data_IF_627230517325
#
_entry.id   IF_627230517325
#
_cell.length_a   1.000
_cell.length_b   1.000
_cell.length_c   1.000
_cell.angle_alpha   90.00
_cell.angle_beta   90.00
_cell.angle_gamma   90.00
#
_symmetry.space_group_name_H-M   'P 1'
#
loop_
_entity.id
_entity.type
_entity.pdbx_description
1 polymer ?
#
# COMPACT_ATOMS: atom_id res chain seq x y z
N UNK A 1 10.01 -28.59 -20.98
CA UNK A 1 9.43 -26.91 -21.07
C UNK A 1 9.75 -25.79 -20.30
N UNK A 2 10.19 -24.68 -20.70
CA UNK A 2 10.78 -24.17 -19.75
C UNK A 2 9.69 -23.42 -18.69
N UNK A 3 8.05 -23.62 -19.11
CA UNK A 3 7.21 -22.97 -18.17
C UNK A 3 7.32 -23.89 -17.10
N UNK A 4 7.48 -25.44 -17.30
CA UNK A 4 7.73 -26.65 -16.07
C UNK A 4 8.88 -26.25 -15.05
N UNK A 5 9.85 -24.93 -15.74
CA UNK A 5 11.44 -24.84 -14.95
C UNK A 5 11.30 -23.57 -14.06
N UNK A 6 9.60 -23.18 -13.90
CA UNK A 6 9.76 -21.83 -13.55
C UNK A 6 9.52 -20.55 -14.41
N UNK A 7 8.96 -20.81 -15.78
CA UNK A 7 8.52 -19.85 -16.42
C UNK A 7 7.25 -19.49 -16.40
N UNK A 8 7.32 -17.96 -16.22
CA UNK A 8 5.20 -18.13 -16.09
C UNK A 8 4.57 -18.06 -17.28
N UNK A 9 5.17 -17.47 -18.71
CA UNK A 9 4.65 -17.53 -19.73
C UNK A 9 5.89 -17.53 -20.96
N UNK A 10 5.34 -18.02 -22.16
CA UNK A 10 6.20 -17.83 -22.98
C UNK A 10 5.83 -17.55 -24.57
N UNK A 11 6.55 -17.11 -25.56
CA UNK A 11 6.31 -16.50 -26.70
C UNK A 11 6.86 -17.11 -27.87
N UNK A 12 6.72 -18.02 -28.63
CA UNK A 12 6.98 -18.51 -29.87
C UNK A 12 7.39 -17.41 -30.91
N UNK A 13 8.92 -17.43 -31.57
CA UNK A 13 9.00 -16.30 -32.49
C UNK A 13 8.18 -17.01 -33.55
N UNK A 14 8.31 -16.22 -34.31
CA UNK A 14 8.59 -14.56 -34.70
C UNK A 14 7.47 -14.40 -33.47
N UNK A 15 7.94 -13.03 -32.70
CA UNK A 15 7.35 -12.43 -32.06
C UNK A 15 6.14 -10.97 -33.03
N UNK A 16 4.41 -11.06 -32.22
CA UNK A 16 3.80 -9.92 -32.74
C UNK A 16 3.89 -9.06 -31.46
N UNK A 17 4.62 -7.79 -32.03
CA UNK A 17 4.44 -6.91 -30.87
C UNK A 17 3.39 -6.46 -30.07
N UNK A 18 2.35 -6.89 -30.56
CA UNK A 18 0.82 -6.30 -29.65
C UNK A 18 0.75 -7.13 -28.69
N UNK A 19 1.10 -8.96 -29.20
CA UNK A 19 0.76 -9.92 -28.43
C UNK A 19 1.71 -10.29 -27.13
N UNK A 20 2.73 -9.55 -27.71
CA UNK A 20 3.93 -9.63 -26.45
C UNK A 20 3.41 -8.10 -25.53
N UNK A 21 2.86 -7.15 -25.95
CA UNK A 21 2.88 -6.45 -24.87
C UNK A 21 1.29 -6.86 -24.00
N UNK A 22 0.32 -7.57 -25.17
CA UNK A 22 -0.68 -8.04 -23.97
C UNK A 22 -0.36 -8.72 -22.86
N UNK A 23 1.05 -9.59 -23.28
CA UNK A 23 1.09 -10.79 -22.58
C UNK A 23 1.73 -10.13 -21.65
N UNK A 24 3.06 -8.94 -21.08
CA UNK A 24 3.51 -8.36 -20.71
C UNK A 24 1.93 -8.00 -19.49
N UNK A 25 1.35 -6.79 -19.97
CA UNK A 25 0.10 -6.37 -19.18
C UNK A 25 -0.47 -7.36 -18.48
N UNK A 26 -0.78 -8.74 -19.29
CA UNK A 26 -1.53 -9.71 -17.99
C UNK A 26 -0.61 -10.22 -16.93
N UNK A 27 0.96 -10.41 -17.03
CA UNK A 27 1.45 -10.86 -16.30
C UNK A 27 1.77 -9.40 -14.79
N UNK A 28 1.43 -8.37 -15.26
CA UNK A 28 1.48 -7.13 -14.54
C UNK A 28 0.24 -7.04 -14.08
N UNK A 29 -0.81 -7.47 -14.58
CA UNK A 29 -2.21 -7.09 -13.59
C UNK A 29 -2.42 -8.27 -13.02
N UNK A 30 -2.00 -9.48 -13.34
CA UNK A 30 -1.69 -10.70 -11.93
C UNK A 30 -1.11 -10.69 -11.00
N UNK A 31 0.21 -9.95 -11.22
CA UNK A 31 0.96 -9.36 -9.53
C UNK A 31 0.52 -8.20 -9.31
N UNK A 32 -0.38 -7.34 -9.60
CA UNK A 32 -1.08 -6.31 -9.14
C UNK A 32 -2.72 -6.43 -8.36
N UNK A 33 -3.17 -7.27 -9.27
CA UNK A 33 -4.71 -8.03 -8.70
C UNK A 33 -4.30 -8.73 -7.51
N UNK A 34 -3.34 -9.44 -7.05
CA UNK A 34 -3.16 -10.38 -5.74
C UNK A 34 -2.55 -9.22 -5.03
N UNK A 35 -2.41 -7.62 -4.76
CA UNK A 35 -1.97 -6.77 -4.18
C UNK A 35 -3.99 -6.10 -4.15
N UNK A 36 -4.75 -6.59 -4.76
CA UNK A 36 -5.93 -5.65 -4.90
C UNK A 36 -7.56 -5.79 -3.72
N UNK A 37 -7.08 -7.23 -3.21
CA UNK A 37 -8.29 -7.81 -2.20
C UNK A 37 -7.91 -7.27 -0.70
N UNK A 38 -6.31 -6.66 -0.32
CA UNK A 38 -6.33 -6.83 1.06
C UNK A 38 -6.89 -6.13 2.02
N UNK A 39 -7.78 -6.84 2.33
CA UNK A 39 -8.97 -5.82 3.51
C UNK A 39 -7.84 -6.59 4.77
N UNK A 40 -7.26 -5.84 5.10
CA UNK A 40 -6.20 -5.67 6.83
C UNK A 40 -7.30 -5.23 7.43
N UNK A 41 -7.38 -6.07 8.66
CA UNK A 41 -7.74 -5.72 9.93
C UNK A 41 -6.62 -5.21 10.73
N UNK A 42 -6.81 -4.52 11.14
CA UNK A 42 -5.96 -3.72 12.78
C UNK A 42 -6.76 -2.99 13.81
N UNK A 43 -6.49 -3.16 14.94
CA UNK A 43 -6.55 -2.54 16.28
C UNK A 43 -8.35 -2.22 16.21
N UNK A 44 -9.33 -3.69 15.53
CA UNK A 44 -10.76 -3.77 15.67
C UNK A 44 -11.56 -2.91 14.88
N UNK A 45 -10.73 -2.41 13.79
CA UNK A 45 -11.14 -1.64 12.03
C UNK A 45 -10.66 -2.77 10.69
N UNK A 46 -11.57 -2.42 10.04
CA UNK A 46 -11.16 -3.00 8.21
C UNK A 46 -10.51 -1.94 7.94
N UNK A 47 -9.60 -1.97 6.86
CA UNK A 47 -8.95 -0.88 6.42
C UNK A 47 -9.26 -1.79 4.66
N UNK A 48 -10.00 -1.46 3.35
CA UNK A 48 -10.38 -1.43 1.83
C UNK A 48 -9.02 -0.60 1.67
N UNK A 49 -7.90 -1.47 0.82
CA UNK A 49 -6.81 -0.59 0.22
C UNK A 49 -7.39 -0.39 -1.12
N UNK A 50 -8.32 -1.23 -1.74
CA UNK A 50 -9.19 -0.85 -2.95
C UNK A 50 -9.92 0.43 -2.73
N UNK A 51 -10.58 0.58 -1.57
CA UNK A 51 -11.34 1.49 -1.69
C UNK A 51 -11.07 2.64 -1.07
N UNK A 52 -10.17 3.07 -0.86
CA UNK A 52 -9.19 3.75 0.36
C UNK A 52 -9.50 4.15 1.48
N UNK A 53 -10.91 3.02 1.92
CA UNK A 53 -11.93 3.51 2.67
C UNK A 53 -11.20 2.39 4.39
N UNK A 54 -11.72 3.18 5.87
CA UNK A 54 -11.74 2.35 6.84
C UNK A 54 -12.82 2.28 7.10
N UNK A 55 -13.55 0.85 7.93
CA UNK A 55 -14.52 0.66 9.00
C UNK A 55 -13.87 0.53 9.90
N UNK A 56 -14.53 1.58 10.82
CA UNK A 56 -14.42 1.40 12.14
C UNK A 56 -15.42 1.43 13.17
N UNK A 57 -16.44 0.51 14.25
CA UNK A 57 -17.13 0.37 15.02
C UNK A 57 -18.56 0.54 13.92
N UNK A 58 -18.83 0.14 12.67
CA UNK A 58 -19.68 0.36 11.34
C UNK A 58 -20.12 1.88 10.94
N UNK A 59 -18.44 2.55 11.22
CA UNK A 59 -18.49 3.89 10.41
C UNK A 59 -17.77 4.02 9.57
N UNK A 60 -18.08 4.23 8.31
CA UNK A 60 -16.85 4.19 7.22
C UNK A 60 -15.99 5.68 7.24
N UNK A 61 -15.05 5.11 7.19
CA UNK A 61 -14.07 7.01 7.09
C UNK A 61 -13.49 6.68 5.53
N UNK A 62 -13.51 8.09 4.70
CA UNK A 62 -12.63 7.76 3.52
C UNK A 62 -11.45 8.42 3.63
N UNK A 63 -10.00 7.52 3.24
CA UNK A 63 -8.71 8.13 3.65
C UNK A 63 -8.43 8.69 2.34
N UNK A 64 -7.53 10.05 2.14
CA UNK A 64 -7.03 10.41 1.00
C UNK A 64 -5.81 9.34 0.65
N UNK A 65 -5.55 9.80 -1.06
CA UNK A 65 -4.71 8.34 -1.46
C UNK A 65 -3.40 8.17 -0.73
N UNK A 66 -3.21 9.84 -0.16
CA UNK A 66 -1.44 9.36 0.78
C UNK A 66 -1.63 8.41 1.96
N UNK A 67 -2.70 9.04 2.76
CA UNK A 67 -3.31 8.42 3.67
C UNK A 67 -3.60 6.87 3.48
N UNK A 68 -3.66 6.65 2.55
CA UNK A 68 -4.48 4.75 2.41
C UNK A 68 -2.81 4.19 1.58
N UNK A 69 -2.17 4.81 1.04
CA UNK A 69 -0.46 4.40 0.71
C UNK A 69 0.08 4.57 1.97
N UNK A 70 0.55 5.25 3.03
CA UNK A 70 1.22 4.88 4.33
C UNK A 70 0.38 3.60 4.99
N UNK A 71 -1.00 3.70 5.12
CA UNK A 71 -1.26 2.74 6.00
C UNK A 71 -1.34 1.94 5.32
N UNK A 72 -1.37 1.41 3.66
CA UNK A 72 -1.19 -0.29 3.58
C UNK A 72 0.60 -0.87 4.05
N UNK A 73 1.66 0.93 3.62
CA UNK A 73 2.95 0.38 3.94
C UNK A 73 3.15 -0.39 5.79
N UNK A 74 2.26 0.72 5.97
CA UNK A 74 2.23 -0.08 8.06
C UNK A 74 1.97 -1.20 7.58
N UNK A 75 0.97 -1.80 7.69
CA UNK A 75 0.47 -2.47 7.40
C UNK A 75 0.59 -3.75 6.78
N UNK A 76 1.32 -3.83 5.82
CA UNK A 76 2.59 -4.81 5.28
C UNK A 76 3.15 -5.34 5.81
N UNK A 77 3.80 -4.34 6.31
CA UNK A 77 4.93 -4.54 7.87
C UNK A 77 4.49 -4.70 9.29
N UNK A 78 3.21 -4.95 9.43
CA UNK A 78 2.46 -5.19 10.94
C UNK A 78 3.91 -5.09 11.71
N UNK A 79 4.20 -4.59 13.12
CA UNK A 79 4.49 -5.19 13.59
C UNK A 79 6.27 -5.11 14.05
N UNK A 80 6.44 -4.04 12.70
CA UNK A 80 8.10 -3.33 12.33
C UNK A 80 7.86 -2.31 11.91
N UNK A 81 9.40 -1.75 12.07
CA UNK A 81 9.60 -0.09 11.88
C UNK A 81 9.76 -0.20 10.45
N UNK A 82 8.51 0.84 9.32
CA UNK A 82 8.73 1.00 8.48
C UNK A 82 9.65 2.49 8.21
N UNK A 83 10.95 2.13 7.30
CA UNK A 83 11.30 3.90 6.99
C UNK A 83 10.95 4.83 6.72
N UNK A 84 11.57 6.40 7.40
CA UNK A 84 10.85 6.73 6.47
C UNK A 84 11.40 7.24 4.70
N UNK A 85 12.66 6.90 4.43
CA UNK A 85 13.02 6.50 2.94
C UNK A 85 12.01 5.72 2.33
N UNK A 86 11.40 4.56 3.36
CA UNK A 86 10.52 3.17 2.12
C UNK A 86 9.29 3.97 2.40
N UNK A 87 9.17 5.14 2.92
CA UNK A 87 7.33 5.61 3.26
C UNK A 87 7.62 6.75 1.81
N UNK A 88 8.53 6.97 1.82
CA UNK A 88 8.98 8.48 0.79
C UNK A 88 8.58 8.20 -0.66
N UNK A 89 9.62 6.50 -0.91
CA UNK A 89 9.35 6.06 -1.88
C UNK A 89 8.05 5.53 -2.68
N UNK A 90 7.54 5.22 -1.06
CA UNK A 90 5.71 4.06 -2.04
C UNK A 90 4.98 5.43 -1.92
N UNK A 91 5.25 6.79 -1.64
CA UNK A 91 4.56 7.62 -2.02
C UNK A 91 4.72 8.79 -3.11
N UNK A 92 6.18 8.69 -3.52
CA UNK A 92 6.54 9.08 -4.70
C UNK A 92 6.16 8.64 -5.99
N UNK A 93 5.28 7.51 -5.62
CA UNK A 93 4.38 7.34 -7.15
C UNK A 93 2.93 8.12 -7.15
N UNK A 94 2.75 8.90 -6.56
CA UNK A 94 2.16 10.46 -6.83
C UNK A 94 2.55 11.12 -7.35
N UNK A 95 1.61 12.30 -8.28
CA UNK A 95 2.10 13.15 -9.12
C UNK A 95 2.79 14.31 -8.21
N UNK A 96 3.49 14.36 -7.24
CA UNK A 96 3.81 14.56 -6.04
C UNK A 96 4.85 14.40 -5.80
N UNK A 97 6.58 15.34 -5.40
CA UNK A 97 6.92 15.12 -4.79
C UNK A 97 6.85 15.30 -3.44
N UNK A 98 7.14 14.33 -2.65
CA UNK A 98 7.30 13.86 -1.25
C UNK A 98 8.46 14.26 -0.17
N UNK A 99 8.87 14.97 0.56
CA UNK A 99 9.73 15.49 1.19
C UNK A 99 9.23 15.19 2.61
N UNK A 100 10.83 15.33 3.60
CA UNK A 100 10.47 14.57 4.75
C UNK A 100 9.58 15.20 5.80
N UNK A 101 9.19 16.56 5.25
CA UNK A 101 8.52 17.35 6.11
C UNK A 101 6.53 16.78 5.55
N UNK A 102 6.36 17.03 4.04
CA UNK A 102 5.20 16.17 3.51
C UNK A 102 5.07 14.91 4.14
N UNK A 103 5.79 13.84 4.15
CA UNK A 103 5.83 12.62 4.99
C UNK A 103 5.09 13.37 6.41
N UNK A 104 5.63 13.92 7.33
CA UNK A 104 5.69 13.98 8.68
C UNK A 104 4.15 14.76 8.71
N UNK A 105 3.24 15.65 7.44
CA UNK A 105 2.14 16.75 7.23
C UNK A 105 1.41 15.12 6.72
N UNK A 106 1.51 14.47 5.61
CA UNK A 106 0.66 13.07 5.64
C UNK A 106 0.27 12.07 6.65
N UNK A 107 1.54 11.73 7.91
CA UNK A 107 1.19 11.00 8.72
C UNK A 107 0.34 11.53 9.93
N UNK A 108 0.53 13.02 10.40
CA UNK A 108 -0.35 13.29 11.00
C UNK A 108 -1.83 13.75 10.80
N UNK A 109 -2.17 14.05 9.14
CA UNK A 109 -3.34 13.72 8.97
C UNK A 109 -4.21 12.40 8.94
N UNK A 110 -3.04 11.72 8.57
CA UNK A 110 -3.53 10.04 8.99
C UNK A 110 -3.88 9.62 10.56
N UNK A 111 -3.11 10.34 11.39
CA UNK A 111 -3.32 10.16 13.12
C UNK A 111 -4.76 10.55 13.21
N UNK A 112 -5.07 11.83 12.48
CA UNK A 112 -6.25 12.76 12.36
C UNK A 112 -7.65 11.88 12.28
N UNK A 113 -7.66 11.05 11.19
CA UNK A 113 -8.28 10.32 10.71
C UNK A 113 -8.51 9.32 11.47
N UNK A 114 -7.75 8.73 12.09
CA UNK A 114 -7.92 7.15 12.68
C UNK A 114 -7.96 7.99 14.27
N UNK A 115 -7.60 8.66 14.60
CA UNK A 115 -8.41 9.27 15.81
C UNK A 115 -10.04 9.31 15.67
N UNK A 116 -10.28 9.87 14.83
CA UNK A 116 -11.63 10.71 14.65
C UNK A 116 -12.64 9.73 13.91
N UNK A 117 -12.12 8.00 13.61
CA UNK A 117 -12.42 7.07 13.45
C UNK A 117 -12.26 5.99 15.13
N UNK A 118 -12.12 6.44 16.30
CA UNK A 118 -11.84 5.66 17.37
C UNK A 118 -10.58 5.39 17.53
N UNK A 119 -9.88 5.22 16.58
CA UNK A 119 -8.66 4.43 16.52
C UNK A 119 -7.38 5.03 16.82
N UNK A 120 -7.35 6.04 17.59
CA UNK A 120 -6.38 6.37 18.58
C UNK A 120 -5.16 5.65 18.76
N UNK A 121 -3.90 6.32 18.80
CA UNK A 121 -2.09 6.10 19.03
C UNK A 121 -2.29 4.33 18.53
N UNK A 122 -2.50 4.27 17.08
CA UNK A 122 -2.57 2.99 16.34
C UNK A 122 -1.32 3.21 15.77
N UNK A 123 -0.79 4.29 15.47
CA UNK A 123 0.65 4.76 14.38
C UNK A 123 1.74 5.33 14.88
N UNK A 124 2.38 4.94 15.96
CA UNK A 124 3.67 4.96 16.45
C UNK A 124 4.83 5.83 16.06
N UNK A 125 5.48 6.80 16.33
CA UNK A 125 6.58 7.58 15.77
C UNK A 125 7.84 6.65 16.48
N UNK A 126 9.36 6.36 15.92
CA UNK A 126 10.14 5.78 15.99
C UNK A 126 11.42 6.67 15.79
N UNK A 127 12.07 7.57 16.67
CA UNK A 127 12.55 9.15 16.18
C UNK A 127 13.73 8.53 15.79
N UNK A 128 14.14 9.48 14.73
CA UNK A 128 15.32 8.75 13.82
C UNK A 128 14.71 7.57 12.91
N UNK A 129 13.79 6.73 12.87
CA UNK A 129 13.70 5.22 12.54
C UNK A 129 12.66 5.30 11.27
N UNK A 130 11.48 5.86 11.98
CA UNK A 130 10.36 5.54 11.16
C UNK A 130 8.77 5.76 12.19
N UNK A 131 8.52 4.85 10.92
CA UNK A 131 6.73 4.86 11.75
C UNK A 131 6.55 3.29 12.08
N UNK A 132 5.83 2.91 12.49
CA UNK A 132 5.13 1.82 12.74
C UNK A 132 3.83 1.42 12.88
N UNK A 133 2.76 0.49 12.90
CA UNK A 133 1.62 0.10 13.20
C UNK A 133 1.60 -1.33 14.25
N UNK A 134 0.87 -0.70 15.42
CA UNK A 134 0.33 -1.68 16.17
C UNK A 134 -0.64 -2.52 16.06
N UNK A 135 -0.48 -3.82 16.39
CA UNK A 135 -1.97 -4.91 16.58
C UNK A 135 -3.26 -4.61 17.15
#
# INVERSE_FOLDING_TARGET
>A
MAVNMGGDDYIAKPVDPELLIAKVQAVLRRAYDYEASARARFCGAEFDAGASCLLAGGVRCELTKNESRILTALLERRGSIVSREELMLRLWDSDEFVDDNTLTVNVNRLRKTLADAGLADCVRTHKGQGYSIDA
#
